data_IF_138553896204
#
_entry.id   IF_138553896204
#
_cell.length_a   1.000
_cell.length_b   1.000
_cell.length_c   1.000
_cell.angle_alpha   90.00
_cell.angle_beta   90.00
_cell.angle_gamma   90.00
#
_symmetry.space_group_name_H-M   'P 1'
#
loop_
_entity.id
_entity.type
_entity.pdbx_description
1 polymer ?
#
# COMPACT_ATOMS: atom_id res chain seq x y z
N UNK A 1 -5.23 66.27 25.06
CA UNK A 1 -3.87 66.11 25.35
C UNK A 1 -3.52 64.65 26.11
N UNK A 2 -4.19 63.65 25.53
CA UNK A 2 -4.02 61.70 26.02
C UNK A 2 -4.28 61.52 24.73
N UNK A 3 -3.89 60.78 23.92
CA UNK A 3 -3.80 59.60 23.57
C UNK A 3 -2.95 59.17 22.44
N UNK A 4 -1.98 58.65 23.40
CA UNK A 4 -0.46 58.56 22.78
C UNK A 4 0.16 57.06 23.68
N UNK A 5 -1.01 57.09 24.89
CA UNK A 5 -0.19 56.05 25.72
C UNK A 5 -0.79 54.37 25.63
N UNK A 6 -1.92 54.33 24.67
CA UNK A 6 -2.85 52.70 24.63
C UNK A 6 -2.33 51.97 23.38
N UNK A 7 -1.51 52.82 22.24
CA UNK A 7 -0.35 51.97 21.87
C UNK A 7 0.52 51.54 21.61
N UNK A 8 1.50 51.74 22.77
CA UNK A 8 2.84 50.64 23.13
C UNK A 8 2.11 49.56 23.86
N UNK A 9 1.30 49.48 25.00
CA UNK A 9 1.09 48.42 25.60
C UNK A 9 0.46 47.51 24.72
N UNK A 10 -0.08 47.61 23.74
CA UNK A 10 -0.58 46.26 23.06
C UNK A 10 0.17 45.51 21.67
N UNK A 11 1.53 46.23 21.58
CA UNK A 11 2.55 45.99 20.77
C UNK A 11 3.09 44.94 21.77
N UNK A 12 3.61 45.37 23.04
CA UNK A 12 3.92 44.73 24.11
C UNK A 12 3.95 43.13 24.18
N UNK A 13 2.36 42.95 24.24
CA UNK A 13 1.54 42.06 24.68
C UNK A 13 1.91 40.82 23.57
N UNK A 14 1.61 41.84 22.32
CA UNK A 14 1.43 40.42 20.84
C UNK A 14 3.03 39.92 20.71
N UNK A 15 4.26 40.39 21.44
CA UNK A 15 5.34 39.93 21.24
C UNK A 15 5.98 38.55 22.08
N UNK A 16 5.27 38.91 23.06
CA UNK A 16 5.20 37.80 24.27
C UNK A 16 4.49 36.23 23.77
N UNK A 17 3.62 36.36 22.58
CA UNK A 17 3.38 34.88 22.61
C UNK A 17 4.21 34.52 21.71
N UNK A 18 4.79 34.72 21.19
CA UNK A 18 5.41 33.72 19.46
C UNK A 18 6.71 33.23 20.13
N UNK A 19 7.22 32.72 21.66
CA UNK A 19 8.01 32.39 22.51
C UNK A 19 7.63 30.66 22.91
N UNK A 20 6.55 30.35 22.20
CA UNK A 20 6.68 28.90 22.13
C UNK A 20 7.46 28.12 21.67
N UNK A 21 8.74 27.47 22.92
CA UNK A 21 9.97 27.25 22.99
C UNK A 21 9.36 25.41 22.48
N UNK A 22 9.16 24.73 21.50
CA UNK A 22 9.11 23.76 21.29
C UNK A 22 10.51 23.16 21.52
N UNK A 23 10.13 22.03 23.06
CA UNK A 23 11.17 21.61 23.37
C UNK A 23 11.70 20.44 21.99
N UNK A 24 13.02 21.04 21.75
CA UNK A 24 13.78 20.26 20.47
C UNK A 24 14.16 19.01 21.07
N UNK A 25 13.14 18.11 20.84
CA UNK A 25 13.27 16.93 21.38
C UNK A 25 14.29 16.06 20.26
N UNK A 26 15.82 16.14 20.21
CA UNK A 26 16.75 15.51 19.54
C UNK A 26 16.25 14.50 20.20
N UNK A 27 15.12 13.23 19.76
CA UNK A 27 15.32 12.03 20.12
C UNK A 27 16.61 11.42 18.77
N UNK A 28 17.54 10.64 19.66
CA UNK A 28 18.32 9.70 18.78
C UNK A 28 17.60 9.25 17.70
N UNK A 29 17.43 9.92 16.61
CA UNK A 29 16.76 8.96 15.52
C UNK A 29 17.87 7.46 15.24
N UNK A 30 17.51 6.96 16.31
CA UNK A 30 17.91 5.48 15.66
C UNK A 30 16.93 4.89 14.59
N UNK A 31 17.11 5.61 13.35
CA UNK A 31 16.32 5.17 12.19
C UNK A 31 16.44 4.22 12.23
N UNK A 32 15.73 2.83 12.77
CA UNK A 32 15.50 1.55 11.99
C UNK A 32 15.24 1.80 10.61
N UNK A 33 15.88 1.99 9.32
CA UNK A 33 15.27 1.88 8.28
C UNK A 33 14.53 0.82 7.92
N UNK A 34 13.25 0.98 8.38
CA UNK A 34 12.23 0.17 7.76
C UNK A 34 12.66 -0.46 6.40
N UNK A 35 12.55 -1.97 5.91
CA UNK A 35 12.78 -2.46 4.72
C UNK A 35 11.65 -2.98 4.68
N UNK A 36 10.82 -2.85 3.13
CA UNK A 36 9.42 -3.04 3.03
C UNK A 36 9.31 -4.44 2.77
N UNK A 37 8.38 -5.18 2.66
CA UNK A 37 8.72 -6.86 2.10
C UNK A 37 9.01 -6.78 0.76
N UNK A 38 8.36 -5.99 -0.01
CA UNK A 38 8.96 -5.53 -1.46
C UNK A 38 10.38 -5.48 -1.83
N UNK A 39 10.92 -4.71 -1.30
CA UNK A 39 12.52 -4.58 -1.13
C UNK A 39 13.44 -5.44 -0.74
N UNK A 40 12.90 -6.43 -0.41
CA UNK A 40 13.41 -8.40 -0.07
C UNK A 40 13.50 -9.24 -0.78
N UNK A 41 13.03 -9.11 -1.97
CA UNK A 41 13.02 -9.74 -3.15
C UNK A 41 14.23 -11.02 -2.94
N UNK A 42 15.41 -11.26 -2.46
CA UNK A 42 16.25 -12.39 -2.42
C UNK A 42 15.67 -13.04 -0.80
N UNK A 43 15.12 -12.44 -0.45
CA UNK A 43 14.45 -13.61 0.85
C UNK A 43 13.28 -14.29 0.58
N UNK A 44 12.88 -13.99 -0.69
CA UNK A 44 11.29 -14.97 -1.07
C UNK A 44 11.32 -15.57 -2.67
N UNK A 45 12.49 -14.96 -3.47
CA UNK A 45 12.91 -15.19 -4.84
C UNK A 45 12.71 -17.02 -5.11
N UNK A 46 13.79 -17.38 -3.97
CA UNK A 46 12.93 -19.15 -4.16
C UNK A 46 11.56 -19.73 -4.33
N UNK A 47 10.86 -18.93 -3.42
CA UNK A 47 9.60 -19.08 -3.51
C UNK A 47 8.85 -18.88 -4.40
N UNK A 48 9.53 -18.52 -5.39
CA UNK A 48 8.81 -18.01 -7.03
C UNK A 48 9.40 -18.92 -8.08
N UNK A 49 10.57 -19.20 -8.25
CA UNK A 49 10.91 -20.66 -8.87
C UNK A 49 9.86 -20.81 -9.88
N UNK A 50 9.94 -21.26 -11.17
CA UNK A 50 9.34 -22.30 -11.76
C UNK A 50 7.72 -21.63 -11.31
N UNK A 51 7.27 -20.93 -10.70
CA UNK A 51 6.03 -20.76 -10.29
C UNK A 51 5.16 -19.57 -11.21
N UNK A 52 4.06 -19.98 -11.35
CA UNK A 52 2.88 -18.65 -12.44
C UNK A 52 2.53 -18.00 -11.53
N UNK A 53 2.30 -16.87 -10.85
CA UNK A 53 2.64 -15.88 -10.38
C UNK A 53 1.32 -15.04 -10.13
N UNK A 54 -0.02 -15.16 -9.25
CA UNK A 54 -0.72 -14.25 -9.19
C UNK A 54 -0.50 -13.04 -7.99
N UNK A 55 -0.25 -11.71 -8.18
CA UNK A 55 -0.12 -10.67 -7.27
C UNK A 55 -1.39 -9.96 -7.17
N UNK A 56 -1.48 -9.50 -6.12
CA UNK A 56 -2.72 -8.69 -5.31
C UNK A 56 -1.93 -7.24 -5.42
N UNK A 57 -2.52 -6.30 -5.81
CA UNK A 57 -1.36 -5.39 -5.68
C UNK A 57 -2.62 -4.10 -6.56
N UNK A 58 -1.69 -3.08 -5.96
CA UNK A 58 -2.40 -1.59 -6.48
C UNK A 58 -0.77 -0.54 -6.49
N UNK A 59 -1.43 0.49 -7.25
CA UNK A 59 -0.14 2.04 -7.44
C UNK A 59 0.43 2.06 -6.32
N UNK A 60 0.21 1.73 -4.78
CA UNK A 60 1.30 1.64 -3.84
C UNK A 60 2.43 0.34 -3.86
N UNK A 61 2.39 -0.69 -4.87
CA UNK A 61 3.10 -2.13 -4.75
C UNK A 61 4.16 -1.46 -5.08
N UNK A 62 5.51 -0.76 -4.45
CA UNK A 62 6.39 -0.37 -4.71
C UNK A 62 7.82 -0.41 -4.55
N UNK A 63 8.32 -0.97 -5.36
CA UNK A 63 10.29 -0.97 -4.60
C UNK A 63 10.80 -0.31 -4.05
N UNK A 64 10.92 0.51 -3.51
CA UNK A 64 12.29 1.52 -3.16
C UNK A 64 13.87 1.43 -4.00
N UNK A 65 14.25 2.52 -5.03
CA UNK A 65 15.60 2.48 -5.25
C UNK A 65 16.59 3.31 -4.32
N UNK A 66 18.05 2.81 -4.17
CA UNK A 66 18.28 4.43 -3.60
C UNK A 66 18.54 5.60 -3.94
N UNK A 67 18.40 5.82 -5.51
CA UNK A 67 18.14 7.10 -6.19
C UNK A 67 17.13 8.17 -6.04
N UNK A 68 16.47 7.50 -4.58
CA UNK A 68 14.82 8.01 -4.61
C UNK A 68 13.85 7.86 -5.61
N UNK A 69 14.18 7.15 -6.29
CA UNK A 69 13.00 6.61 -7.06
C UNK A 69 12.42 5.55 -6.84
N UNK A 70 11.16 4.46 -7.49
CA UNK A 70 10.82 4.12 -7.20
C UNK A 70 10.16 2.97 -8.69
N UNK A 71 10.34 1.76 -8.56
CA UNK A 71 9.48 0.73 -9.68
C UNK A 71 8.69 -0.36 -8.78
N UNK A 72 7.19 -0.12 -9.83
CA UNK A 72 6.21 -0.84 -9.46
C UNK A 72 6.91 -2.65 -9.15
N UNK A 73 6.14 -3.35 -7.62
CA UNK A 73 6.64 -4.86 -7.75
C UNK A 73 5.89 -5.78 -9.03
N UNK A 74 5.08 -5.52 -9.85
CA UNK A 74 5.03 -6.34 -11.17
C UNK A 74 6.10 -6.24 -11.93
N UNK A 75 6.24 -4.83 -12.36
CA UNK A 75 7.31 -4.79 -13.13
C UNK A 75 8.60 -5.16 -12.80
N UNK A 76 8.98 -4.92 -11.80
CA UNK A 76 10.21 -5.59 -11.51
C UNK A 76 10.49 -7.00 -11.44
N UNK A 77 9.25 -7.80 -11.17
CA UNK A 77 9.40 -9.36 -11.00
C UNK A 77 9.58 -9.88 -12.73
N UNK A 78 8.97 -9.17 -13.06
CA UNK A 78 8.49 -9.13 -15.12
C UNK A 78 9.97 -9.04 -15.67
N UNK A 79 11.14 -7.91 -15.17
CA UNK A 79 12.16 -7.78 -15.45
C UNK A 79 13.15 -8.75 -14.79
N UNK A 80 12.88 -9.70 -13.63
CA UNK A 80 13.44 -10.48 -13.08
C UNK A 80 13.58 -11.80 -13.84
N UNK A 81 12.57 -12.02 -14.83
CA UNK A 81 12.07 -13.36 -15.26
C UNK A 81 11.20 -14.12 -14.83
N UNK A 82 10.30 -13.68 -13.71
CA UNK A 82 9.24 -14.16 -12.98
C UNK A 82 8.30 -14.24 -13.69
N UNK A 83 7.52 -15.62 -13.93
CA UNK A 83 6.23 -15.72 -14.69
C UNK A 83 5.40 -15.01 -14.00
N UNK A 84 4.82 -14.27 -14.07
CA UNK A 84 3.53 -13.04 -13.09
C UNK A 84 2.96 -13.52 -14.28
N UNK A 85 2.03 -13.85 -13.74
CA UNK A 85 0.84 -14.67 -14.72
C UNK A 85 -0.90 -13.90 -14.96
N UNK A 86 -1.04 -12.84 -13.60
CA UNK A 86 -2.07 -12.12 -13.72
C UNK A 86 -1.70 -10.91 -12.27
N UNK A 87 -2.67 -10.17 -12.49
CA UNK A 87 -3.08 -9.02 -11.35
C UNK A 87 -4.22 -8.90 -10.50
N UNK A 88 -4.49 -9.31 -9.57
CA UNK A 88 -6.06 -8.71 -9.00
C UNK A 88 -5.76 -7.54 -8.18
N UNK A 89 -6.64 -6.42 -8.79
CA UNK A 89 -6.91 -4.98 -8.33
C UNK A 89 -8.01 -5.03 -7.86
N UNK A 90 -7.21 -4.33 -6.19
CA UNK A 90 -8.59 -3.69 -5.12
C UNK A 90 -9.32 -2.86 -5.90
N UNK A 91 -9.84 -1.98 -4.81
CA UNK A 91 -10.45 -0.69 -5.29
C UNK A 91 -9.69 0.01 -5.34
N UNK A 92 -10.29 1.30 -6.26
CA UNK A 92 -8.92 2.49 -7.15
C UNK A 92 -8.44 1.89 -8.52
N UNK A 93 -8.41 0.19 -8.75
CA UNK A 93 -7.73 -0.13 -9.39
C UNK A 93 -6.30 -0.46 -9.18
N UNK A 94 -5.49 -0.91 -10.63
CA UNK A 94 -3.86 -1.27 -10.38
C UNK A 94 -3.23 -0.29 -10.35
N UNK A 95 -3.26 0.46 -11.40
CA UNK A 95 -2.14 2.17 -11.25
C UNK A 95 -3.01 3.08 -10.81
N UNK A 96 -4.10 2.74 -9.89
CA UNK A 96 -4.95 4.28 -9.25
C UNK A 96 -5.36 5.15 -10.08
N UNK A 97 -5.76 5.08 -10.82
CA UNK A 97 -6.94 6.00 -12.30
C UNK A 97 -7.77 5.62 -11.63
N UNK A 98 -8.22 5.25 -11.08
CA UNK A 98 -9.89 4.88 -10.88
C UNK A 98 -10.49 5.69 -9.19
N UNK A 99 -11.57 6.36 -9.89
CA UNK A 99 -12.08 7.56 -9.28
C UNK A 99 -12.71 6.43 -7.88
N UNK A 100 -12.89 7.01 -6.50
CA UNK A 100 -13.24 6.25 -5.38
C UNK A 100 -14.80 5.95 -5.84
N UNK A 101 -15.50 4.88 -5.59
CA UNK A 101 -16.22 3.78 -5.59
C UNK A 101 -16.97 3.12 -7.13
N UNK A 102 -15.87 3.82 -8.16
CA UNK A 102 -15.83 3.29 -9.42
C UNK A 102 -16.22 1.65 -9.72
N UNK A 103 -16.77 1.38 -9.93
CA UNK A 103 -16.99 0.19 -10.69
C UNK A 103 -16.08 -0.21 -11.81
N UNK A 104 -15.05 -1.53 -11.71
CA UNK A 104 -13.77 -1.20 -12.31
C UNK A 104 -14.25 -2.97 -13.11
N UNK A 105 -14.08 -2.86 -14.09
CA UNK A 105 -14.25 -4.25 -14.65
C UNK A 105 -12.70 -4.85 -15.08
N UNK A 106 -12.50 -6.27 -15.36
CA UNK A 106 -11.50 -6.53 -15.75
C UNK A 106 -10.53 -6.35 -17.23
N UNK A 107 -9.39 -5.87 -17.07
CA UNK A 107 -9.29 -4.96 -18.07
C UNK A 107 -7.71 -6.05 -18.20
N UNK A 108 -6.66 -5.01 -19.17
CA UNK A 108 -5.41 -5.69 -19.95
C UNK A 108 -4.93 -4.44 -19.26
N UNK A 109 -3.36 -4.77 -18.26
CA UNK A 109 -2.67 -3.54 -18.26
C UNK A 109 -1.54 -3.10 -19.52
N UNK A 110 -1.45 -2.12 -20.05
CA UNK A 110 -1.28 -1.68 -21.21
C UNK A 110 0.19 -1.55 -21.30
N UNK A 111 1.04 -1.62 -19.94
CA UNK A 111 2.51 -1.76 -20.28
C UNK A 111 3.18 -3.28 -20.06
N UNK A 112 2.27 -3.65 -19.39
CA UNK A 112 2.43 -5.53 -19.64
C UNK A 112 2.02 -6.61 -20.19
N UNK A 113 1.23 -6.23 -20.91
CA UNK A 113 0.16 -6.98 -21.52
C UNK A 113 -0.71 -7.92 -20.42
N UNK A 114 -0.57 -7.78 -18.99
CA UNK A 114 -1.24 -9.18 -18.05
C UNK A 114 -2.49 -8.74 -17.92
N UNK A 115 -3.63 -9.81 -17.64
CA UNK A 115 -4.55 -9.62 -16.98
C UNK A 115 -5.23 -9.05 -16.52
N UNK A 116 -5.76 -8.22 -15.89
CA UNK A 116 -5.99 -7.41 -14.65
C UNK A 116 -7.29 -7.89 -14.10
N UNK A 117 -7.62 -8.66 -12.68
CA UNK A 117 -9.24 -9.52 -12.33
C UNK A 117 -9.00 -8.33 -11.74
N UNK A 118 -10.75 -7.36 -11.77
CA UNK A 118 -10.69 -6.76 -10.32
C UNK A 118 -11.58 -7.45 -9.30
N UNK A 119 -11.15 -6.97 -8.30
CA UNK A 119 -11.61 -7.41 -6.83
C UNK A 119 -13.41 -6.38 -6.58
N UNK A 120 -13.18 -5.35 -7.12
CA UNK A 120 -14.23 -4.30 -6.99
C UNK A 120 -15.16 -4.16 -8.28
N UNK A 121 -15.52 -5.30 -8.77
CA UNK A 121 -16.42 -4.92 -10.09
C UNK A 121 -17.92 -5.40 -9.56
N UNK A 122 -18.63 -4.97 -10.51
CA UNK A 122 -20.24 -4.94 -10.28
C UNK A 122 -20.90 -6.76 -10.08
N UNK A 123 -19.72 -7.45 -11.11
CA UNK A 123 -20.21 -8.72 -11.25
C UNK A 123 -19.40 -9.74 -9.74
N UNK A 124 -18.63 -9.28 -9.05
CA UNK A 124 -18.06 -9.84 -7.52
C UNK A 124 -18.69 -9.51 -6.27
N UNK A 125 -18.42 -10.61 -5.70
CA UNK A 125 -18.69 -10.14 -4.29
C UNK A 125 -17.25 -9.49 -3.72
N UNK A 126 -17.31 -8.39 -3.40
CA UNK A 126 -16.64 -7.22 -2.97
C UNK A 126 -15.40 -7.57 -2.16
N UNK A 127 -14.14 -7.69 -3.04
CA UNK A 127 -13.19 -8.23 -2.61
C UNK A 127 -12.62 -9.46 -2.40
N UNK A 128 -13.56 -10.28 -3.19
CA UNK A 128 -13.44 -12.18 -3.34
C UNK A 128 -13.02 -12.21 -4.31
N UNK A 129 -12.39 -13.32 -4.53
CA UNK A 129 -11.53 -13.83 -5.71
C UNK A 129 -11.67 -15.40 -6.21
N UNK A 130 -12.41 -15.09 -7.09
CA UNK A 130 -13.19 -16.55 -7.56
C UNK A 130 -12.39 -17.39 -8.21
N UNK A 131 -12.66 -18.93 -7.77
CA UNK A 131 -11.43 -20.37 -7.70
C UNK A 131 -11.25 -19.96 -9.37
N UNK A 132 -11.68 -20.02 -10.11
CA UNK A 132 -11.70 -20.03 -11.71
C UNK A 132 -10.83 -19.24 -11.95
N UNK A 133 -10.39 -17.98 -11.68
CA UNK A 133 -9.10 -17.05 -11.84
C UNK A 133 -8.18 -17.68 -10.94
N UNK A 134 -7.95 -18.47 -10.17
CA UNK A 134 -7.00 -19.24 -9.30
C UNK A 134 -6.03 -20.38 -10.08
N UNK A 135 -7.26 -21.04 -11.36
CA UNK A 135 -6.77 -22.23 -11.97
C UNK A 135 -5.21 -22.43 -12.43
N UNK A 136 -4.63 -21.51 -13.01
CA UNK A 136 -3.28 -21.04 -13.49
C UNK A 136 -2.53 -20.32 -12.50
N UNK A 137 -2.45 -20.60 -11.28
CA UNK A 137 -1.66 -19.76 -10.40
C UNK A 137 -1.23 -20.57 -9.35
N UNK A 138 0.26 -20.47 -9.34
CA UNK A 138 0.92 -21.36 -8.19
C UNK A 138 1.52 -20.93 -6.98
N UNK A 139 1.02 -19.80 -6.70
CA UNK A 139 1.54 -19.11 -5.60
C UNK A 139 1.00 -17.35 -5.76
N UNK A 140 0.29 -17.11 -4.76
CA UNK A 140 -0.01 -15.85 -4.96
C UNK A 140 0.82 -14.78 -4.19
N UNK A 141 0.98 -13.52 -4.38
CA UNK A 141 1.65 -12.18 -3.47
C UNK A 141 0.62 -11.17 -3.09
N UNK A 142 0.18 -10.85 -1.79
CA UNK A 142 -0.28 -9.42 -1.68
C UNK A 142 0.63 -8.59 -1.27
N UNK A 143 0.32 -7.51 -2.04
CA UNK A 143 1.46 -6.30 -1.77
C UNK A 143 1.07 -4.81 -1.79
N UNK A 144 -0.11 -4.47 -0.58
CA UNK A 144 -0.69 -3.51 -0.71
C UNK A 144 -0.45 -2.93 0.49
N UNK A 145 0.21 -1.33 0.33
CA UNK A 145 -0.12 -0.48 1.43
C UNK A 145 -1.32 -0.03 2.17
N UNK A 146 -1.75 -0.68 3.58
CA UNK A 146 -2.46 -0.14 4.49
C UNK A 146 -2.64 1.08 4.63
N UNK A 147 -3.56 1.70 5.13
CA UNK A 147 -3.41 3.26 5.38
C UNK A 147 -3.78 3.65 6.57
N UNK A 148 -3.87 2.52 7.62
CA UNK A 148 -3.83 2.47 9.09
C UNK A 148 -5.03 2.94 9.74
N UNK A 149 -6.24 2.74 9.28
CA UNK A 149 -7.48 2.76 9.56
C UNK A 149 -8.55 1.80 9.55
N UNK A 150 -9.64 1.51 10.38
CA UNK A 150 -10.41 -0.09 9.77
C UNK A 150 -10.91 0.01 9.42
N UNK A 151 -11.58 1.50 8.68
CA UNK A 151 -12.76 1.26 7.88
C UNK A 151 -12.10 1.51 6.49
N UNK A 152 -10.96 1.28 6.21
CA UNK A 152 -10.66 1.36 4.95
C UNK A 152 -10.56 -0.50 4.36
N UNK A 153 -10.63 -0.80 3.10
CA UNK A 153 -11.22 -1.84 2.76
C UNK A 153 -10.05 -2.82 2.33
N UNK A 154 -8.91 -2.56 2.51
CA UNK A 154 -7.57 -3.63 2.24
C UNK A 154 -7.40 -4.40 3.13
N UNK A 155 -7.26 -4.20 4.14
CA UNK A 155 -7.61 -5.30 5.03
C UNK A 155 -8.72 -6.25 4.64
N UNK A 156 -9.81 -5.90 4.57
CA UNK A 156 -11.07 -7.10 3.64
C UNK A 156 -10.47 -7.69 2.71
N UNK A 157 -9.74 -6.82 1.61
CA UNK A 157 -8.73 -7.37 0.80
C UNK A 157 -8.41 -8.71 0.91
N UNK A 158 -6.88 -8.32 2.35
CA UNK A 158 -6.31 -9.54 2.45
C UNK A 158 -6.94 -10.59 3.12
N UNK A 159 -8.26 -10.32 3.79
CA UNK A 159 -8.37 -11.62 4.89
C UNK A 159 -9.38 -12.33 3.27
N UNK A 160 -9.99 -12.04 2.52
CA UNK A 160 -10.86 -12.95 1.33
C UNK A 160 -9.46 -13.45 0.26
N UNK A 161 -8.36 -12.69 0.00
CA UNK A 161 -7.16 -13.66 -0.47
C UNK A 161 -6.62 -14.45 0.05
N UNK A 162 -6.98 -14.55 1.86
CA UNK A 162 -6.49 -15.62 2.62
C UNK A 162 -7.00 -16.64 2.62
N UNK A 163 -8.22 -16.75 2.14
CA UNK A 163 -9.51 -17.34 2.51
C UNK A 163 -9.33 -18.08 0.86
N UNK A 164 -9.32 -17.30 0.12
CA UNK A 164 -9.40 -18.06 -1.39
C UNK A 164 -8.19 -18.49 -1.37
N UNK A 165 -6.98 -18.38 -1.10
CA UNK A 165 -5.76 -18.99 -1.10
C UNK A 165 -5.61 -20.52 -0.35
N UNK A 166 -6.27 -20.71 0.50
CA UNK A 166 -6.94 -21.22 1.34
C UNK A 166 -7.68 -22.53 0.68
N UNK A 167 -8.60 -21.88 0.66
CA UNK A 167 -10.01 -23.03 -0.51
C UNK A 167 -9.15 -23.91 -1.22
N UNK A 168 -8.10 -22.70 -2.33
CA UNK A 168 -7.54 -23.65 -3.46
C UNK A 168 -6.33 -24.03 -3.64
N UNK A 169 -5.82 -24.12 -1.65
CA UNK A 169 -4.18 -24.89 -1.52
C UNK A 169 -3.42 -24.01 -2.30
N UNK A 170 -3.50 -22.72 -2.61
CA UNK A 170 -2.34 -21.71 -3.12
C UNK A 170 -1.32 -21.05 -2.27
N UNK A 171 -0.15 -21.20 -1.95
CA UNK A 171 0.64 -20.37 -0.88
C UNK A 171 0.33 -18.97 -1.21
N UNK A 172 0.41 -18.00 -0.46
CA UNK A 172 0.37 -16.58 -0.28
C UNK A 172 1.55 -15.89 0.52
N UNK A 173 2.21 -15.36 -0.09
CA UNK A 173 3.33 -14.30 0.35
C UNK A 173 2.55 -12.85 0.34
N UNK A 174 2.93 -12.18 2.11
CA UNK A 174 2.22 -11.06 2.38
C UNK A 174 3.06 -10.08 2.45
N UNK A 175 3.83 -9.27 1.65
CA UNK A 175 5.17 -8.41 1.74
C UNK A 175 4.43 -7.02 2.25
N UNK A 176 5.05 -7.12 3.73
CA UNK A 176 5.19 -6.40 4.52
C UNK A 176 4.92 -4.94 4.70
N UNK A 177 4.47 -3.97 4.63
CA UNK A 177 4.51 -2.55 4.89
C UNK A 177 3.61 -2.03 5.94
N UNK A 178 4.91 -1.12 6.73
CA UNK A 178 4.84 0.00 7.85
C UNK A 178 3.33 0.54 7.94
N UNK A 179 2.83 -0.09 9.22
CA UNK A 179 1.50 0.94 9.58
C UNK A 179 1.78 2.06 9.66
N UNK A 180 1.12 3.06 8.94
CA UNK A 180 1.31 4.65 8.65
C UNK A 180 1.10 5.14 10.30
N UNK A 181 0.48 4.86 11.12
CA UNK A 181 -0.43 5.13 12.42
C UNK A 181 -0.07 4.26 12.99
N UNK A 182 1.14 3.09 13.41
CA UNK A 182 1.66 2.32 14.53
C UNK A 182 2.19 3.13 15.65
N UNK A 183 2.15 3.99 15.63
CA UNK A 183 3.06 5.32 16.57
C UNK A 183 1.85 5.45 18.08
N UNK A 184 0.63 5.15 17.43
CA UNK A 184 -0.73 5.32 19.11
C UNK A 184 -1.49 4.03 18.79
N UNK A 185 -2.15 3.67 19.58
CA UNK A 185 -3.32 2.71 19.75
C UNK A 185 -4.72 3.57 20.12
N UNK A 186 -5.35 3.55 19.30
CA UNK A 186 -7.07 3.86 19.16
C UNK A 186 -8.00 2.99 18.93
N UNK A 187 -8.96 3.48 19.94
CA UNK A 187 -10.16 2.82 19.74
C UNK A 187 -10.16 1.93 21.01
N UNK A 188 -11.83 1.39 20.92
CA UNK A 188 -12.52 0.89 21.90
C UNK A 188 -11.62 -0.73 22.02
#
# INVERSE_FOLDING_TARGET
MFKIQNSVLFTILVLNFSLIVYPNNKTNDDKSNVIVGANQISKYENLLQDKRIGIVANHTSVIFRKDLGYTHLVDSLIKLDFDVTKIFAPEHGFRGTEPNGANIDDEIDIKTGLKIISLHGTNRKYGEIDDGDLKDIDILIFDIQDVGVRFYTHISTLHYVMEASARNDIPLIILDRPNPNAHYVDGP
#
